data_IF_710265995491
#
_entry.id   IF_710265995491
#
_cell.length_a   1.000
_cell.length_b   1.000
_cell.length_c   1.000
_cell.angle_alpha   90.00
_cell.angle_beta   90.00
_cell.angle_gamma   90.00
#
_symmetry.space_group_name_H-M   'P 1'
#
loop_
_entity.id
_entity.type
_entity.pdbx_description
1 polymer ?
#
# COMPACT_ATOMS: atom_id res chain seq x y z
N UNK A 1 28.28 41.82 -2.51
CA UNK A 1 28.35 40.69 -3.38
C UNK A 1 28.39 39.73 -2.30
N UNK A 2 27.31 39.35 -1.67
CA UNK A 2 26.84 38.23 -0.82
C UNK A 2 27.36 36.48 -1.36
N UNK A 3 28.04 36.12 -0.84
CA UNK A 3 28.37 34.34 -1.42
C UNK A 3 27.54 33.64 -0.01
N UNK A 4 26.15 33.25 -0.94
CA UNK A 4 25.53 32.15 0.09
C UNK A 4 26.05 30.60 0.09
N UNK A 5 27.62 30.41 1.07
CA UNK A 5 27.88 29.20 0.78
C UNK A 5 26.84 28.52 1.83
N UNK A 6 25.65 27.59 1.49
CA UNK A 6 25.01 27.08 1.92
C UNK A 6 25.86 25.38 2.03
N UNK A 7 26.60 25.84 3.57
CA UNK A 7 27.23 23.93 3.60
C UNK A 7 25.89 22.96 3.73
N UNK A 8 26.07 22.02 2.94
CA UNK A 8 24.90 20.88 2.70
C UNK A 8 25.92 20.39 3.98
N UNK A 9 24.59 19.30 4.77
CA UNK A 9 24.92 18.25 5.53
C UNK A 9 25.28 17.41 4.83
N UNK A 10 26.49 16.53 5.85
CA UNK A 10 26.59 15.30 5.09
C UNK A 10 25.53 13.97 4.81
N UNK A 11 24.43 14.00 5.40
CA UNK A 11 23.14 13.55 4.70
C UNK A 11 22.22 13.90 3.96
N UNK A 12 22.22 15.35 3.60
CA UNK A 12 21.94 16.38 2.60
C UNK A 12 22.77 15.56 0.97
N UNK A 13 24.04 15.28 1.27
CA UNK A 13 25.34 14.86 0.32
C UNK A 13 24.81 13.52 -0.33
N UNK A 14 24.58 12.80 0.70
CA UNK A 14 24.02 11.35 0.51
C UNK A 14 22.90 11.37 0.05
N UNK A 15 21.79 11.94 0.34
CA UNK A 15 20.15 11.74 -0.16
C UNK A 15 20.68 12.14 -1.70
N UNK A 16 21.24 13.80 -2.21
CA UNK A 16 21.53 14.09 -3.37
C UNK A 16 22.09 13.02 -4.36
N UNK A 17 23.35 12.40 -3.62
CA UNK A 17 23.83 11.07 -4.69
C UNK A 17 22.90 10.25 -4.50
N UNK A 18 22.17 9.75 -3.76
CA UNK A 18 21.08 8.59 -4.03
C UNK A 18 19.78 8.97 -5.10
N UNK A 19 19.10 10.39 -4.66
CA UNK A 19 18.63 10.91 -6.02
C UNK A 19 19.45 11.24 -6.97
N UNK A 20 20.42 11.55 -7.41
CA UNK A 20 21.34 11.61 -8.67
C UNK A 20 21.80 9.78 -8.69
N UNK A 21 21.96 9.35 -8.30
CA UNK A 21 22.29 7.86 -8.61
C UNK A 21 20.49 7.08 -9.54
N UNK A 22 19.60 7.59 -8.77
CA UNK A 22 18.11 7.27 -9.37
C UNK A 22 18.15 7.88 -10.73
N UNK A 23 18.36 9.41 -10.95
CA UNK A 23 18.58 9.90 -12.51
C UNK A 23 19.72 9.52 -13.26
N UNK A 24 20.40 8.44 -12.60
CA UNK A 24 21.71 8.51 -13.72
C UNK A 24 21.36 7.38 -14.11
N UNK A 25 20.89 7.62 -15.65
CA UNK A 25 21.00 6.33 -16.67
C UNK A 25 20.54 5.05 -16.36
N UNK A 26 19.17 5.04 -15.39
CA UNK A 26 18.65 3.70 -15.40
C UNK A 26 18.16 3.58 -16.93
N UNK A 27 18.37 2.64 -18.16
CA UNK A 27 17.29 2.97 -19.20
C UNK A 27 15.90 1.63 -18.91
N UNK A 28 15.27 2.58 -18.55
CA UNK A 28 13.76 1.18 -18.28
C UNK A 28 13.73 0.34 -19.76
N UNK A 29 13.64 0.10 -20.32
CA UNK A 29 13.89 -1.08 -21.81
C UNK A 29 12.29 -1.41 -21.99
N UNK A 30 11.92 -2.03 -20.75
CA UNK A 30 10.12 -2.23 -20.64
C UNK A 30 9.27 -1.44 -19.99
N UNK A 31 9.67 -0.66 -19.11
CA UNK A 31 8.60 0.07 -19.16
C UNK A 31 8.61 1.21 -20.52
N UNK A 32 9.64 1.97 -21.01
CA UNK A 32 9.43 2.87 -21.93
C UNK A 32 8.72 2.24 -23.15
N UNK A 33 8.33 1.27 -23.99
CA UNK A 33 7.17 0.23 -24.73
C UNK A 33 6.28 0.42 -24.10
N UNK A 34 5.77 0.87 -22.67
CA UNK A 34 4.19 0.76 -22.20
C UNK A 34 3.66 1.82 -21.84
N UNK A 35 2.35 2.42 -22.27
CA UNK A 35 1.67 3.58 -22.32
C UNK A 35 1.83 4.23 -20.80
N UNK A 36 2.79 4.77 -20.38
CA UNK A 36 2.98 5.36 -18.86
C UNK A 36 3.47 6.46 -19.28
N UNK A 37 3.76 7.61 -18.70
CA UNK A 37 5.19 9.27 -18.81
C UNK A 37 6.15 8.45 -19.01
N UNK A 38 7.03 8.91 -19.72
CA UNK A 38 8.21 8.71 -19.69
C UNK A 38 8.96 10.12 -18.78
N UNK A 39 9.86 9.99 -18.41
CA UNK A 39 11.19 10.14 -17.09
C UNK A 39 10.90 11.45 -16.95
N UNK A 40 10.93 12.04 -17.91
CA UNK A 40 10.73 13.89 -18.57
C UNK A 40 9.49 13.77 -18.47
N UNK A 41 8.93 13.22 -18.74
CA UNK A 41 7.28 13.83 -19.00
C UNK A 41 6.43 14.93 -17.82
N UNK A 42 6.15 15.85 -18.32
CA UNK A 42 5.39 17.00 -17.13
C UNK A 42 3.76 16.97 -17.82
N UNK A 43 2.42 17.11 -17.05
CA UNK A 43 1.34 17.49 -17.52
C UNK A 43 0.65 18.32 -16.73
N UNK A 44 0.04 19.46 -17.83
CA UNK A 44 -0.39 20.22 -16.67
C UNK A 44 -2.17 19.61 -16.49
N UNK A 45 -2.26 20.81 -15.38
CA UNK A 45 -3.48 20.17 -14.54
C UNK A 45 -4.55 20.52 -15.14
N UNK A 46 -4.72 20.87 -16.35
CA UNK A 46 -5.68 20.55 -17.44
C UNK A 46 -5.71 19.30 -18.33
N UNK A 47 -4.53 18.66 -18.40
CA UNK A 47 -4.32 17.06 -18.76
C UNK A 47 -5.54 16.37 -18.03
N UNK A 48 -5.92 15.28 -18.23
CA UNK A 48 -6.96 14.08 -17.30
C UNK A 48 -7.18 13.28 -18.46
N UNK A 49 -6.77 12.09 -19.04
CA UNK A 49 -7.10 11.28 -20.25
C UNK A 49 -6.01 10.11 -20.38
N UNK A 50 -6.59 9.17 -21.05
CA UNK A 50 -5.47 7.75 -21.24
C UNK A 50 -4.48 8.46 -22.64
N UNK A 51 -3.53 7.35 -21.98
CA UNK A 51 -2.18 7.58 -23.31
C UNK A 51 -2.96 7.29 -24.80
N UNK A 52 -3.67 5.89 -24.29
CA UNK A 52 -3.93 5.00 -26.05
C UNK A 52 -5.49 5.44 -25.69
N UNK A 53 -6.52 6.04 -26.20
CA UNK A 53 -7.78 5.90 -26.46
C UNK A 53 -8.28 4.92 -27.42
N UNK A 54 -9.74 4.37 -27.34
CA UNK A 54 -10.60 4.23 -28.19
C UNK A 54 -10.19 2.53 -28.12
N UNK A 55 -9.63 2.18 -27.33
CA UNK A 55 -8.88 0.50 -27.28
C UNK A 55 -10.43 -0.27 -27.65
N UNK A 56 -9.79 -1.45 -28.09
CA UNK A 56 -11.48 -2.76 -28.19
C UNK A 56 -11.08 -4.05 -27.72
N UNK A 57 -11.74 -4.74 -27.25
CA UNK A 57 -11.29 -5.69 -26.94
C UNK A 57 -11.45 -6.85 -28.07
N UNK A 58 -11.75 -6.58 -28.73
CA UNK A 58 -11.95 -7.27 -30.21
C UNK A 58 -10.37 -7.84 -30.52
N UNK A 59 -9.33 -6.59 -30.37
CA UNK A 59 -8.07 -6.62 -30.85
C UNK A 59 -7.05 -6.90 -29.95
N UNK A 60 -7.95 -7.17 -28.94
CA UNK A 60 -7.26 -7.99 -27.57
C UNK A 60 -6.77 -9.11 -28.03
N UNK A 61 -5.26 -9.64 -28.05
CA UNK A 61 -4.53 -10.62 -27.88
C UNK A 61 -5.55 -12.28 -27.27
N UNK A 62 -6.13 -13.36 -27.72
CA UNK A 62 -7.26 -13.97 -27.09
C UNK A 62 -5.87 -15.26 -26.45
N UNK A 63 -4.54 -15.57 -26.78
CA UNK A 63 -3.36 -16.38 -26.32
C UNK A 63 -2.95 -15.72 -25.19
N UNK A 64 -2.64 -17.05 -24.08
CA UNK A 64 -1.59 -15.97 -23.28
C UNK A 64 -0.15 -15.81 -23.77
N UNK A 65 0.67 -14.77 -22.97
CA UNK A 65 1.91 -14.18 -23.31
C UNK A 65 2.84 -15.53 -23.57
N UNK A 66 3.85 -16.17 -24.43
CA UNK A 66 4.72 -17.04 -23.90
C UNK A 66 5.72 -17.60 -22.91
N UNK A 67 5.84 -18.13 -21.96
CA UNK A 67 6.64 -18.25 -21.02
C UNK A 67 7.64 -19.22 -21.38
N UNK A 68 8.87 -19.11 -20.88
CA UNK A 68 9.89 -19.53 -21.19
C UNK A 68 9.67 -21.05 -21.01
N UNK A 69 10.13 -22.39 -21.72
CA UNK A 69 10.56 -23.70 -21.46
C UNK A 69 10.20 -23.92 -19.82
N UNK A 70 9.25 -25.26 -20.10
CA UNK A 70 9.48 -25.58 -18.46
C UNK A 70 8.85 -24.59 -17.32
N UNK A 71 8.25 -23.33 -18.13
CA UNK A 71 7.14 -22.79 -16.72
C UNK A 71 6.04 -22.83 -17.63
N UNK A 72 4.77 -22.91 -16.93
CA UNK A 72 3.30 -22.97 -17.18
C UNK A 72 2.45 -21.73 -16.22
N UNK A 73 1.61 -21.54 -16.96
CA UNK A 73 0.67 -20.13 -16.37
C UNK A 73 -0.38 -20.92 -15.57
N UNK A 74 -0.85 -20.56 -14.33
CA UNK A 74 -1.54 -20.56 -13.06
C UNK A 74 -2.46 -19.94 -12.52
N UNK A 75 -3.56 -20.76 -12.65
CA UNK A 75 -5.05 -19.39 -12.37
C UNK A 75 -4.97 -19.98 -10.95
N UNK A 76 -4.80 -19.32 -9.76
CA UNK A 76 -4.60 -19.44 -8.45
C UNK A 76 -6.21 -19.07 -8.29
N UNK A 77 -7.03 -20.06 -7.47
CA UNK A 77 -8.04 -20.05 -6.35
C UNK A 77 -8.00 -20.08 -5.13
N UNK A 78 -7.50 -18.52 -4.64
CA UNK A 78 -7.97 -18.01 -3.60
C UNK A 78 -8.44 -18.30 -2.39
N UNK A 79 -9.84 -18.34 -2.87
CA UNK A 79 -10.46 -19.26 -2.14
C UNK A 79 -10.07 -20.40 -1.22
N UNK A 80 -9.62 -21.36 -2.77
CA UNK A 80 -8.82 -22.53 -2.35
C UNK A 80 -7.79 -22.25 -1.21
N UNK A 81 -7.88 -23.39 -0.24
CA UNK A 81 -7.07 -23.70 1.00
C UNK A 81 -5.27 -23.70 0.65
N UNK A 82 -5.36 -24.41 -0.82
CA UNK A 82 -4.07 -24.62 -0.74
C UNK A 82 -3.52 -24.32 -1.95
N UNK A 83 -3.94 -23.91 -2.39
CA UNK A 83 -3.41 -22.41 -3.59
C UNK A 83 -3.36 -21.20 -2.67
N UNK A 84 -3.98 -21.10 -1.61
CA UNK A 84 -3.50 -19.48 -1.08
C UNK A 84 -2.73 -19.92 0.24
N UNK A 85 -2.24 -21.08 0.35
CA UNK A 85 -1.06 -21.26 1.13
C UNK A 85 0.27 -21.52 0.08
N UNK A 86 0.12 -21.73 -1.27
CA UNK A 86 1.08 -21.77 -2.04
C UNK A 86 1.54 -20.27 -2.24
N UNK A 87 0.48 -19.40 -2.45
CA UNK A 87 0.85 -17.89 -2.60
C UNK A 87 1.59 -16.92 -1.25
N UNK A 88 1.20 -17.34 0.02
CA UNK A 88 1.97 -16.95 1.05
C UNK A 88 3.31 -17.36 1.66
N UNK A 89 3.32 -18.82 0.84
CA UNK A 89 4.81 -19.29 1.02
C UNK A 89 6.05 -18.55 0.00
N UNK A 90 4.92 -18.43 -1.13
CA UNK A 90 5.80 -17.33 -2.13
C UNK A 90 6.58 -16.17 -1.58
N UNK A 91 4.88 -15.73 -1.29
CA UNK A 91 5.42 -14.44 -0.78
C UNK A 91 6.45 -14.08 0.35
N UNK A 92 5.93 -14.89 1.67
CA UNK A 92 6.93 -15.15 3.01
C UNK A 92 8.13 -15.11 2.68
N UNK A 93 8.32 -15.77 1.50
CA UNK A 93 9.88 -16.20 1.39
C UNK A 93 10.85 -15.23 0.58
N UNK A 94 9.54 -14.61 -0.70
CA UNK A 94 10.71 -13.69 -1.86
C UNK A 94 10.54 -12.62 -2.16
N UNK A 95 8.70 -11.92 -0.92
CA UNK A 95 8.11 -11.13 -1.12
C UNK A 95 9.49 -9.18 -0.60
N UNK A 96 8.57 -8.23 -0.28
CA UNK A 96 9.07 -6.91 -0.66
C UNK A 96 9.80 -7.37 1.27
N UNK A 97 11.56 -7.05 1.15
CA UNK A 97 12.42 -6.73 2.36
C UNK A 97 12.50 -5.10 2.54
N UNK A 98 13.08 -4.45 3.60
CA UNK A 98 13.56 -3.68 3.82
C UNK A 98 14.80 -3.34 3.22
N UNK A 99 15.64 -2.24 3.05
CA UNK A 99 16.78 -2.00 2.65
C UNK A 99 18.16 -2.81 3.21
N UNK A 100 17.70 -3.18 4.52
CA UNK A 100 18.74 -3.86 5.64
C UNK A 100 18.68 -5.07 5.77
N UNK A 101 17.62 -5.48 4.70
CA UNK A 101 17.35 -7.14 4.91
C UNK A 101 16.87 -7.84 5.82
N UNK A 102 16.27 -6.91 6.90
CA UNK A 102 16.05 -7.31 8.66
C UNK A 102 14.39 -7.88 8.64
N UNK A 103 13.83 -7.32 7.98
CA UNK A 103 12.18 -7.47 8.06
C UNK A 103 11.72 -7.69 6.54
N UNK A 104 10.96 -9.24 6.40
CA UNK A 104 10.00 -9.01 4.97
C UNK A 104 8.33 -9.30 5.49
N UNK A 105 7.98 -8.30 4.06
CA UNK A 105 6.27 -8.37 4.56
C UNK A 105 5.79 -9.95 4.56
N UNK A 106 4.91 -10.57 5.70
CA UNK A 106 4.67 -11.33 6.10
C UNK A 106 2.93 -11.55 6.18
N UNK A 107 1.95 -10.78 4.97
CA UNK A 107 1.22 -10.98 4.70
C UNK A 107 0.43 -12.36 4.96
N UNK A 108 -0.55 -12.41 5.89
CA UNK A 108 -1.31 -13.94 6.08
C UNK A 108 -2.25 -14.08 5.30
N UNK A 109 -2.12 -15.38 5.07
CA UNK A 109 -3.46 -15.78 4.28
C UNK A 109 -4.55 -15.49 4.15
N UNK A 110 -5.33 -15.07 5.38
CA UNK A 110 -6.53 -14.33 5.54
C UNK A 110 -6.58 -13.21 5.19
N UNK A 111 -5.11 -12.68 4.93
CA UNK A 111 -5.42 -10.82 4.64
C UNK A 111 -5.47 -11.04 3.09
N UNK A 112 -4.30 -12.04 2.28
CA UNK A 112 -4.30 -12.34 0.89
C UNK A 112 -6.06 -12.97 0.19
N UNK A 113 -6.94 -13.50 1.44
CA UNK A 113 -7.81 -13.73 0.96
C UNK A 113 -9.30 -12.31 1.02
N UNK A 114 -8.74 -11.42 1.85
CA UNK A 114 -9.54 -10.41 2.13
C UNK A 114 -9.10 -9.93 1.15
N UNK A 115 -7.89 -9.12 0.58
CA UNK A 115 -7.33 -8.30 -0.27
C UNK A 115 -7.69 -8.40 -1.58
N UNK A 116 -7.68 -10.30 -2.38
CA UNK A 116 -7.96 -10.58 -3.21
C UNK A 116 -9.36 -10.71 -3.84
N UNK A 117 -10.38 -10.93 -2.54
CA UNK A 117 -11.81 -11.53 -2.83
C UNK A 117 -12.58 -10.36 -2.59
N UNK A 118 -12.24 -9.06 -3.33
CA UNK A 118 -13.47 -8.40 -3.30
C UNK A 118 -14.78 -7.80 -3.98
N UNK A 119 -16.05 -7.48 -3.92
CA UNK A 119 -16.75 -7.31 -4.70
C UNK A 119 -16.58 -7.36 -6.53
N UNK A 120 -17.13 -8.54 -6.66
CA UNK A 120 -16.58 -8.51 -8.31
C UNK A 120 -15.22 -8.41 -8.55
N UNK A 121 -14.60 -9.26 -7.74
CA UNK A 121 -13.20 -9.66 -8.16
C UNK A 121 -13.16 -11.11 -9.45
N UNK A 122 -12.36 -10.80 -10.43
CA UNK A 122 -11.77 -11.88 -11.17
C UNK A 122 -10.61 -13.18 -11.07
N UNK A 123 -10.96 -14.03 -10.50
CA UNK A 123 -10.34 -15.35 -10.39
C UNK A 123 -9.07 -15.59 -11.56
N UNK A 124 -9.47 -14.96 -12.79
CA UNK A 124 -8.86 -14.98 -13.50
C UNK A 124 -7.47 -13.85 -13.57
N UNK A 125 -7.43 -12.75 -13.31
CA UNK A 125 -6.85 -11.77 -12.66
C UNK A 125 -5.74 -12.16 -11.50
N UNK A 126 -5.84 -13.38 -11.31
CA UNK A 126 -4.68 -13.98 -10.09
C UNK A 126 -3.75 -14.92 -10.66
N UNK A 127 -2.95 -14.27 -11.03
CA UNK A 127 -2.02 -15.25 -12.00
C UNK A 127 -0.77 -15.73 -11.45
N UNK A 128 -0.88 -17.03 -11.14
CA UNK A 128 0.30 -17.77 -10.68
C UNK A 128 1.41 -18.24 -12.27
N UNK A 129 2.44 -18.79 -11.98
CA UNK A 129 3.22 -19.12 -12.95
C UNK A 129 4.10 -20.79 -11.88
N UNK A 130 3.84 -21.48 -12.66
CA UNK A 130 4.42 -22.60 -11.93
C UNK A 130 5.90 -23.49 -12.94
N UNK A 131 6.43 -23.78 -11.99
CA UNK A 131 7.60 -24.72 -12.59
C UNK A 131 7.18 -26.30 -12.71
N UNK A 132 7.27 -26.38 -13.92
CA UNK A 132 6.90 -27.84 -14.48
C UNK A 132 7.40 -29.15 -14.16
N UNK A 133 8.58 -29.06 -13.72
CA UNK A 133 8.80 -30.07 -12.92
C UNK A 133 9.12 -30.74 -11.83
N UNK A 134 8.57 -29.55 -10.92
CA UNK A 134 8.67 -29.61 -9.68
C UNK A 134 7.25 -28.70 -9.23
N UNK A 135 6.22 -28.61 -9.78
CA UNK A 135 4.78 -27.93 -9.76
C UNK A 135 4.73 -26.68 -8.55
N UNK A 136 6.13 -26.22 -8.29
CA UNK A 136 6.21 -25.04 -7.45
C UNK A 136 5.91 -23.61 -7.92
N UNK A 137 5.06 -23.12 -7.06
CA UNK A 137 5.00 -21.29 -7.22
C UNK A 137 5.87 -21.02 -7.45
N UNK A 138 6.73 -20.29 -8.59
CA UNK A 138 7.56 -19.40 -8.91
C UNK A 138 7.68 -17.77 -9.24
N UNK A 139 6.32 -17.37 -9.51
CA UNK A 139 5.45 -15.68 -10.27
C UNK A 139 4.12 -16.35 -9.59
N UNK A 140 3.91 -14.29 -8.58
CA UNK A 140 2.71 -14.30 -8.90
C UNK A 140 2.31 -12.69 -9.29
N UNK A 141 1.28 -12.58 -9.87
CA UNK A 141 0.82 -10.93 -9.65
C UNK A 141 -0.91 -10.89 -9.54
N UNK A 142 -1.41 -10.33 -8.64
CA UNK A 142 -2.69 -10.14 -9.01
C UNK A 142 -3.16 -8.64 -9.71
N UNK A 143 -4.88 -8.44 -9.99
CA UNK A 143 -5.54 -7.49 -9.56
C UNK A 143 -7.04 -7.58 -9.26
N UNK A 144 -7.71 -6.71 -8.75
CA UNK A 144 -8.63 -6.27 -8.09
C UNK A 144 -9.12 -5.06 -9.21
N UNK A 145 -10.83 -5.29 -9.39
CA UNK A 145 -11.67 -4.18 -9.93
C UNK A 145 -12.03 -2.45 -8.61
N UNK A 146 -11.43 -1.74 -9.30
CA UNK A 146 -11.84 -0.47 -7.99
C UNK A 146 -12.00 0.26 -9.14
N UNK A 147 -13.50 0.76 -8.66
CA UNK A 147 -13.80 2.91 -9.45
C UNK A 147 -12.99 3.37 -8.74
N UNK A 148 -11.97 4.41 -9.39
CA UNK A 148 -10.79 5.05 -9.25
C UNK A 148 -11.13 6.94 -9.91
N UNK A 149 -11.46 7.45 -8.85
CA UNK A 149 -11.64 8.99 -9.00
C UNK A 149 -9.92 9.43 -8.97
N UNK A 150 -9.74 10.17 -10.20
CA UNK A 150 -8.50 11.01 -10.70
C UNK A 150 -8.99 12.14 -11.32
N UNK A 151 -8.50 12.95 -10.58
CA UNK A 151 -9.09 14.58 -10.88
C UNK A 151 -9.98 14.66 -11.41
N UNK A 152 -11.32 14.50 -10.45
CA UNK A 152 -12.54 14.49 -10.72
C UNK A 152 -13.30 13.60 -12.03
N UNK A 153 -12.43 12.34 -12.56
CA UNK A 153 -13.00 12.02 -13.46
C UNK A 153 -12.57 10.12 -12.78
N UNK A 154 -14.18 9.56 -12.80
CA UNK A 154 -14.19 8.16 -12.19
C UNK A 154 -13.76 7.57 -13.68
N UNK A 155 -12.95 6.53 -13.40
CA UNK A 155 -12.97 5.43 -14.22
C UNK A 155 -12.59 3.77 -13.36
N UNK A 156 -13.03 2.76 -14.17
CA UNK A 156 -13.37 1.49 -14.04
C UNK A 156 -11.52 1.52 -14.09
N UNK A 157 -10.74 0.92 -13.26
CA UNK A 157 -9.37 0.59 -13.28
C UNK A 157 -9.10 -1.05 -12.71
N UNK A 158 -8.04 -1.45 -13.29
CA UNK A 158 -7.74 -2.40 -12.19
C UNK A 158 -6.66 -2.40 -11.15
N UNK A 159 -6.40 -2.36 -9.59
CA UNK A 159 -5.93 -2.01 -8.98
C UNK A 159 -5.02 -3.14 -8.78
N UNK A 160 -3.28 -3.32 -8.88
CA UNK A 160 -2.31 -4.48 -9.44
C UNK A 160 -1.55 -4.38 -8.40
N UNK A 161 -1.73 -5.39 -7.49
CA UNK A 161 -0.66 -6.14 -6.03
C UNK A 161 0.03 -7.10 -6.21
N UNK A 162 0.92 -7.42 -5.34
CA UNK A 162 1.58 -8.67 -4.89
C UNK A 162 2.21 -9.02 -5.68
N UNK A 163 3.15 -8.36 -7.18
CA UNK A 163 4.03 -8.82 -8.16
C UNK A 163 4.88 -9.17 -7.19
N UNK A 164 5.36 -10.55 -7.34
CA UNK A 164 6.30 -11.42 -6.45
C UNK A 164 7.35 -12.53 -7.73
N UNK A 165 7.94 -12.28 -7.86
CA UNK A 165 9.19 -13.41 -8.19
C UNK A 165 10.06 -14.08 -7.35
N UNK A 166 10.22 -15.62 -7.60
CA UNK A 166 11.02 -15.74 -6.68
C UNK A 166 12.67 -15.58 -6.79
N UNK A 167 13.27 -15.55 -5.93
CA UNK A 167 14.52 -14.56 -5.56
C UNK A 167 15.53 -15.80 -6.71
N UNK A 168 15.21 -17.07 -6.54
CA UNK A 168 16.18 -17.54 -8.10
C UNK A 168 15.97 -16.89 -9.35
N UNK A 169 14.67 -16.84 -9.26
CA UNK A 169 14.65 -15.97 -11.17
C UNK A 169 14.67 -14.53 -11.55
N UNK A 170 15.38 -14.13 -10.04
CA UNK A 170 15.42 -12.61 -10.24
C UNK A 170 16.35 -12.36 -11.16
N UNK A 171 15.77 -10.66 -11.81
CA UNK A 171 17.14 -10.71 -13.54
C UNK A 171 16.63 -11.16 -14.14
N UNK A 172 15.69 -12.18 -14.73
CA UNK A 172 15.45 -12.86 -15.91
C UNK A 172 14.27 -12.41 -16.71
N UNK A 173 14.01 -11.61 -16.53
CA UNK A 173 12.78 -10.59 -17.46
C UNK A 173 11.23 -11.82 -17.17
N UNK A 174 11.17 -11.63 -15.56
CA UNK A 174 9.89 -12.67 -15.51
C UNK A 174 8.40 -11.45 -15.28
N UNK A 175 9.28 -10.75 -14.60
CA UNK A 175 7.99 -9.81 -14.02
C UNK A 175 7.72 -8.97 -15.48
N UNK A 176 8.25 -8.23 -16.62
CA UNK A 176 7.49 -7.87 -17.82
C UNK A 176 7.00 -8.73 -18.41
N UNK A 177 7.02 -10.10 -18.30
CA UNK A 177 5.96 -11.09 -18.72
C UNK A 177 4.86 -11.49 -18.00
N UNK A 178 4.80 -11.26 -16.43
CA UNK A 178 3.52 -11.32 -15.65
C UNK A 178 2.61 -9.84 -15.96
N UNK A 179 3.47 -8.81 -16.15
CA UNK A 179 2.73 -7.78 -16.07
C UNK A 179 2.24 -7.73 -17.49
N UNK A 180 2.95 -8.14 -18.55
CA UNK A 180 2.02 -8.26 -20.00
C UNK A 180 1.07 -9.23 -19.68
N UNK A 181 0.74 -10.24 -19.47
CA UNK A 181 -0.16 -11.00 -19.00
C UNK A 181 -1.37 -10.58 -18.02
N UNK A 182 -0.74 -9.92 -17.01
CA UNK A 182 -2.04 -9.25 -16.40
C UNK A 182 -2.83 -8.02 -17.45
N UNK A 183 -1.93 -7.41 -17.98
CA UNK A 183 -2.54 -6.00 -18.78
C UNK A 183 -3.63 -6.67 -19.99
N UNK A 184 -3.02 -7.91 -20.38
CA UNK A 184 -3.93 -8.87 -21.56
C UNK A 184 -5.07 -9.51 -20.74
N UNK A 185 -5.12 -9.90 -19.54
CA UNK A 185 -6.44 -10.54 -18.70
C UNK A 185 -7.36 -8.69 -18.39
N UNK A 186 -6.87 -8.08 -17.74
CA UNK A 186 -7.52 -7.13 -17.71
C UNK A 186 -8.45 -6.53 -18.58
N UNK A 187 -7.54 -6.51 -20.01
CA UNK A 187 -8.22 -5.72 -21.37
C UNK A 187 -9.22 -6.38 -21.81
N UNK A 188 -9.36 -7.75 -21.38
CA UNK A 188 -10.19 -8.36 -21.88
C UNK A 188 -11.37 -8.02 -21.62
N UNK A 189 -11.96 -7.67 -20.00
CA UNK A 189 -13.00 -7.03 -19.70
C UNK A 189 -13.04 -5.73 -19.62
N UNK A 190 -12.45 -5.28 -20.90
CA UNK A 190 -12.92 -4.12 -21.06
C UNK A 190 -12.02 -3.04 -20.24
N UNK A 191 -11.22 -2.80 -19.24
CA UNK A 191 -10.77 -2.14 -18.52
C UNK A 191 -9.19 -1.74 -18.97
N UNK A 192 -8.89 -0.42 -19.17
CA UNK A 192 -7.44 -0.10 -20.12
C UNK A 192 -6.91 0.67 -19.28
N UNK A 193 -7.30 1.05 -17.72
CA UNK A 193 -6.44 2.04 -16.80
C UNK A 193 -5.90 0.92 -15.80
N UNK A 194 -4.78 1.43 -14.99
CA UNK A 194 -4.67 0.48 -13.83
C UNK A 194 -3.97 1.50 -12.89
N UNK A 195 -4.12 1.38 -11.21
CA UNK A 195 -3.29 1.64 -10.29
C UNK A 195 -2.47 0.71 -9.67
N UNK A 196 -1.14 1.14 -8.96
CA UNK A 196 -0.20 0.51 -8.57
C UNK A 196 0.53 1.24 -7.74
N UNK A 197 1.14 1.04 -6.87
CA UNK A 197 2.77 1.33 -6.33
C UNK A 197 3.60 0.49 -5.79
N UNK A 198 4.54 1.35 -5.68
CA UNK A 198 5.59 0.68 -5.64
C UNK A 198 6.84 1.40 -4.85
N UNK A 199 7.98 0.41 -3.87
CA UNK A 199 8.72 1.26 -3.17
C UNK A 199 10.57 2.22 -3.90
N UNK A 200 9.93 1.32 -5.45
CA UNK A 200 11.30 1.61 -5.66
C UNK A 200 11.20 2.58 -7.14
N UNK A 201 11.70 3.74 -7.60
CA UNK A 201 11.08 4.27 -8.13
C UNK A 201 10.92 3.37 -9.71
N UNK A 202 9.63 4.16 -10.98
CA UNK A 202 9.65 3.73 -12.26
C UNK A 202 8.78 4.68 -13.01
N UNK A 203 9.35 5.05 -14.41
CA UNK A 203 8.48 6.08 -15.21
C UNK A 203 7.06 5.84 -15.26
N UNK A 204 6.34 7.07 -14.33
CA UNK A 204 6.54 8.36 -13.73
C UNK A 204 5.21 8.16 -12.67
N UNK A 205 5.54 8.36 -11.39
CA UNK A 205 4.65 8.25 -10.13
C UNK A 205 3.83 9.45 -10.57
N UNK A 206 2.42 9.60 -10.34
CA UNK A 206 2.01 10.61 -9.99
C UNK A 206 1.89 11.56 -8.88
N UNK A 207 2.18 10.47 -7.85
CA UNK A 207 2.63 10.96 -6.06
C UNK A 207 3.27 10.34 -5.88
N UNK A 208 4.16 10.94 -4.49
CA UNK A 208 5.26 9.88 -3.61
C UNK A 208 4.73 10.18 -2.28
N UNK A 209 4.65 9.31 -1.61
CA UNK A 209 4.21 9.33 0.18
C UNK A 209 5.26 8.97 0.87
N UNK A 210 5.99 9.73 1.94
CA UNK A 210 6.78 8.86 2.79
C UNK A 210 6.12 7.86 3.96
N UNK A 211 6.67 6.85 4.74
CA UNK A 211 6.01 5.87 5.64
C UNK A 211 7.01 6.91 6.72
N UNK A 212 6.17 6.90 7.65
CA UNK A 212 5.81 7.15 9.05
C UNK A 212 5.46 6.33 9.84
N UNK A 213 6.84 6.26 11.20
CA UNK A 213 6.70 5.26 12.25
C UNK A 213 6.52 5.79 13.94
N UNK A 214 5.49 5.05 14.05
CA UNK A 214 4.62 5.37 15.73
C UNK A 214 5.02 4.02 16.47
N UNK A 215 6.49 4.27 17.18
CA UNK A 215 6.66 2.97 18.31
C UNK A 215 5.52 3.15 19.32
N UNK A 216 5.09 1.54 19.24
CA UNK A 216 4.02 1.34 20.64
C UNK A 216 4.97 0.50 21.36
N UNK A 217 5.40 -0.53 21.05
CA UNK A 217 6.30 -1.83 22.22
C UNK A 217 8.17 -1.44 21.83
N UNK A 218 8.02 0.29 22.38
CA UNK A 218 9.55 0.33 22.49
C UNK A 218 10.57 -0.35 22.76
N UNK A 219 9.91 -1.30 23.60
CA UNK A 219 11.36 -2.33 24.42
C UNK A 219 11.95 -3.27 23.06
N UNK A 220 10.55 -3.93 22.88
CA UNK A 220 11.04 -5.40 21.22
C UNK A 220 11.11 -4.21 20.35
N UNK A 221 10.79 -3.13 19.78
CA UNK A 221 10.98 -2.29 18.85
C UNK A 221 13.05 -2.02 18.29
N UNK A 222 13.39 -1.88 19.95
CA UNK A 222 15.09 -1.47 20.03
C UNK A 222 15.49 -2.95 19.90
N UNK A 223 15.27 -4.01 20.57
CA UNK A 223 15.52 -5.30 20.74
C UNK A 223 16.10 -6.10 19.46
N UNK A 224 14.93 -5.74 18.49
CA UNK A 224 15.05 -6.12 17.32
C UNK A 224 15.68 -5.09 16.25
N UNK A 225 16.25 -3.71 16.41
CA UNK A 225 17.08 -3.13 15.62
C UNK A 225 16.05 -2.25 15.03
N UNK A 226 14.65 -2.18 15.27
CA UNK A 226 13.83 -1.54 13.86
C UNK A 226 13.87 0.12 14.13
N UNK A 227 14.12 0.55 16.11
CA UNK A 227 14.27 1.64 16.16
C UNK A 227 16.09 1.56 17.44
N UNK A 228 16.69 2.92 17.26
CA UNK A 228 17.86 2.91 17.69
C UNK A 228 17.61 4.03 19.29
N UNK A 229 18.27 3.61 20.37
CA UNK A 229 18.63 5.10 21.45
C UNK A 229 19.83 5.54 21.16
N UNK A 230 19.63 6.88 21.34
CA UNK A 230 20.96 7.97 21.21
C UNK A 230 21.45 7.91 22.53
N UNK A 231 22.61 8.61 22.92
CA UNK A 231 23.54 8.48 24.12
C UNK A 231 22.47 9.80 24.94
N UNK A 232 21.84 10.61 25.11
CA UNK A 232 20.50 11.29 25.64
C UNK A 232 19.55 10.68 26.15
N UNK A 233 18.76 9.41 24.80
CA UNK A 233 17.78 8.60 25.24
C UNK A 233 18.27 7.20 25.71
N UNK A 234 17.53 7.56 27.16
CA UNK A 234 17.96 5.60 27.47
C UNK A 234 16.66 4.72 27.41
N UNK A 235 16.89 3.42 27.71
CA UNK A 235 15.72 2.79 27.27
C UNK A 235 13.90 3.06 28.37
N UNK A 236 14.92 3.32 29.66
CA UNK A 236 13.55 4.12 30.72
C UNK A 236 12.63 5.31 29.94
N UNK A 237 13.52 6.02 29.48
CA UNK A 237 13.11 7.45 28.90
C UNK A 237 12.38 7.25 27.45
N UNK A 238 12.94 6.63 26.90
CA UNK A 238 12.25 6.14 25.50
C UNK A 238 10.71 5.53 25.79
N UNK A 239 10.38 4.67 26.47
CA UNK A 239 9.39 3.92 27.06
C UNK A 239 8.17 5.04 27.42
N UNK A 240 8.99 5.77 28.21
CA UNK A 240 8.15 7.04 28.88
C UNK A 240 7.76 7.98 27.72
N UNK A 241 8.68 8.21 26.97
CA UNK A 241 8.07 9.08 25.90
C UNK A 241 6.98 8.45 24.86
N UNK A 242 6.89 7.65 24.45
CA UNK A 242 6.09 6.83 23.70
C UNK A 242 4.78 6.31 24.24
N UNK A 243 4.70 6.35 25.93
CA UNK A 243 3.51 5.93 26.44
C UNK A 243 2.64 6.50 25.84
N UNK A 244 1.23 5.48 25.62
CA UNK A 244 0.09 6.30 25.62
C UNK A 244 -0.76 6.41 26.87
N UNK A 245 -1.66 6.83 26.87
CA UNK A 245 -2.74 6.90 28.13
C UNK A 245 -3.95 5.87 27.52
N UNK A 246 -4.17 5.24 28.45
CA UNK A 246 -5.29 4.18 28.53
C UNK A 246 -7.28 4.24 28.48
N UNK A 247 -7.10 5.85 27.94
CA UNK A 247 -8.46 6.38 27.82
C UNK A 247 -8.39 6.96 26.32
N UNK A 248 -9.53 6.55 25.66
CA UNK A 248 -9.82 7.47 24.11
C UNK A 248 -10.18 8.80 24.42
N UNK A 249 -10.09 9.72 23.57
CA UNK A 249 -10.56 10.53 23.67
C UNK A 249 -12.03 10.72 23.21
N UNK A 250 -12.18 10.07 21.81
CA UNK A 250 -13.73 9.86 21.72
C UNK A 250 -14.46 8.53 22.71
N UNK A 251 -15.15 8.77 23.56
CA UNK A 251 -15.67 7.88 24.72
C UNK A 251 -16.46 6.64 23.49
N UNK A 252 -17.26 7.16 23.00
CA UNK A 252 -17.98 5.57 22.34
C UNK A 252 -17.51 5.10 21.04
N UNK A 253 -16.41 5.56 21.16
CA UNK A 253 -16.01 4.92 20.03
C UNK A 253 -15.36 2.96 20.19
N UNK A 254 -16.31 2.47 19.43
CA UNK A 254 -16.74 1.07 19.28
C UNK A 254 -16.30 0.34 17.54
N UNK A 255 -16.30 -0.83 17.98
CA UNK A 255 -16.16 -1.80 16.60
C UNK A 255 -17.58 -1.51 15.66
N UNK A 256 -17.15 -1.27 14.31
CA UNK A 256 -17.68 -1.16 13.35
C UNK A 256 -18.80 -2.72 13.13
N UNK A 257 -20.52 -2.40 12.92
CA UNK A 257 -20.97 -3.40 12.31
C UNK A 257 -21.25 -3.49 11.18
N UNK A 258 -22.68 -4.46 11.00
CA UNK A 258 -23.06 -4.10 9.34
C UNK A 258 -24.39 -3.52 9.73
N UNK A 259 -25.28 -2.94 10.68
CA UNK A 259 -25.80 -1.79 10.73
C UNK A 259 -25.16 -0.07 10.07
N UNK A 260 -23.70 -0.27 10.17
CA UNK A 260 -23.38 0.98 10.17
C UNK A 260 -22.51 1.58 8.80
N UNK A 261 -22.40 0.05 8.03
CA UNK A 261 -21.62 -0.08 6.25
C UNK A 261 -22.84 1.65 5.80
N UNK A 262 -23.59 1.89 6.04
CA UNK A 262 -24.20 2.91 5.28
C UNK A 262 -23.86 4.56 5.51
N UNK A 263 -23.66 4.54 7.32
CA UNK A 263 -23.20 5.82 7.83
C UNK A 263 -21.46 5.61 7.20
N UNK A 264 -20.55 4.31 7.36
CA UNK A 264 -19.78 4.45 6.93
C UNK A 264 -19.26 5.01 5.31
N UNK A 265 -20.23 4.38 4.78
CA UNK A 265 -20.03 4.70 3.06
C UNK A 265 -20.43 6.40 2.81
N UNK A 266 -21.70 7.24 3.57
CA UNK A 266 -21.75 8.35 3.74
C UNK A 266 -20.44 9.20 3.80
N UNK A 267 -20.21 9.04 5.57
CA UNK A 267 -19.05 9.79 5.49
C UNK A 267 -17.80 9.70 5.11
N UNK A 268 -17.63 8.47 4.70
CA UNK A 268 -16.38 7.95 3.94
C UNK A 268 -16.08 9.07 2.74
N UNK A 269 -17.46 8.34 2.29
CA UNK A 269 -17.41 8.80 0.81
C UNK A 269 -17.57 10.42 0.44
N UNK A 270 -18.15 11.04 0.96
CA UNK A 270 -17.96 12.21 1.36
C UNK A 270 -16.60 13.19 1.76
N UNK A 271 -15.83 12.21 2.51
CA UNK A 271 -14.50 12.76 2.99
C UNK A 271 -13.71 12.79 1.72
N UNK A 272 -13.90 11.85 0.90
CA UNK A 272 -13.26 11.35 -0.28
C UNK A 272 -12.83 12.47 -1.33
N UNK A 273 -13.93 12.82 -1.52
CA UNK A 273 -14.43 13.69 -2.61
C UNK A 273 -13.11 14.99 -3.08
N UNK A 274 -12.62 14.97 -1.60
CA UNK A 274 -11.59 16.22 -1.57
C UNK A 274 -10.65 15.77 -2.31
N UNK A 275 -10.33 14.57 -2.18
CA UNK A 275 -8.90 14.05 -2.71
C UNK A 275 -8.62 14.62 -4.48
N UNK A 276 -7.30 14.47 -5.31
CA UNK A 276 -7.00 14.55 -6.34
C UNK A 276 -7.20 12.92 -6.54
N UNK A 277 -6.88 12.35 -6.08
CA UNK A 277 -6.86 10.66 -6.57
C UNK A 277 -7.28 9.88 -4.88
N UNK A 278 -8.56 9.10 -5.23
CA UNK A 278 -9.40 8.33 -4.50
C UNK A 278 -10.26 6.98 -4.84
N UNK A 279 -10.41 6.09 -4.44
CA UNK A 279 -11.39 4.98 -4.75
C UNK A 279 -12.51 5.46 -4.66
N UNK A 280 -13.81 5.24 -5.13
CA UNK A 280 -15.21 5.43 -5.08
C UNK A 280 -15.98 4.19 -4.66
N UNK A 281 -16.21 4.08 -3.27
CA UNK A 281 -16.64 2.54 -2.69
C UNK A 281 -17.76 2.54 -2.96
N UNK A 282 -19.12 1.69 -3.54
CA UNK A 282 -20.23 0.82 -3.11
C UNK A 282 -20.68 0.44 -1.55
N UNK A 283 -21.59 0.52 -1.30
CA UNK A 283 -21.75 -0.34 0.25
C UNK A 283 -21.17 -1.44 0.29
N UNK A 284 -21.43 -2.53 -1.06
CA UNK A 284 -20.57 -3.67 -0.79
C UNK A 284 -19.28 -3.67 -0.46
N UNK A 285 -18.34 -3.10 -1.11
CA UNK A 285 -17.18 -2.70 -1.16
C UNK A 285 -16.71 -2.27 0.36
N UNK A 286 -17.85 -1.09 0.98
CA UNK A 286 -17.71 -0.77 2.24
C UNK A 286 -17.87 -1.87 3.21
N UNK A 287 -18.77 -2.79 3.10
CA UNK A 287 -18.46 -3.96 3.72
C UNK A 287 -17.65 -4.91 3.75
N UNK A 288 -17.24 -5.16 2.40
CA UNK A 288 -15.49 -5.73 2.50
C UNK A 288 -15.07 -5.47 3.09
N UNK A 289 -14.27 -4.04 2.51
CA UNK A 289 -13.12 -3.36 3.50
C UNK A 289 -12.78 -2.92 4.82
N UNK A 290 -14.41 -2.86 5.36
CA UNK A 290 -14.36 -1.84 6.86
C UNK A 290 -14.83 -3.25 7.60
N UNK A 291 -15.70 -3.82 7.88
CA UNK A 291 -15.95 -4.81 8.60
C UNK A 291 -14.85 -5.47 9.17
N UNK A 292 -14.89 -5.68 10.25
CA UNK A 292 -13.64 -5.83 10.84
C UNK A 292 -13.53 -7.20 10.86
N UNK A 293 -11.94 -8.20 10.38
CA UNK A 293 -11.78 -9.46 10.23
C UNK A 293 -10.55 -9.45 11.37
N UNK A 294 -10.64 -10.39 12.19
CA UNK A 294 -9.64 -10.40 13.50
C UNK A 294 -8.42 -10.97 13.11
N UNK A 295 -6.91 -10.25 13.08
CA UNK A 295 -6.00 -10.13 12.73
C UNK A 295 -5.87 -9.98 11.27
N UNK A 296 -6.74 -8.75 10.99
CA UNK A 296 -6.86 -8.65 9.04
C UNK A 296 -7.19 -6.73 9.28
N UNK A 297 -8.53 -6.44 9.22
CA UNK A 297 -8.64 -5.36 9.37
C UNK A 297 -9.83 -4.62 10.64
N UNK A 298 -9.23 -3.75 11.43
CA UNK A 298 -9.57 -3.27 12.47
C UNK A 298 -10.46 -2.20 11.91
N UNK A 299 -11.49 -1.80 11.95
CA UNK A 299 -12.29 -0.45 12.16
C UNK A 299 -13.15 -0.22 13.45
N UNK A 300 -13.45 0.84 14.04
CA UNK A 300 -14.44 1.43 14.54
C UNK A 300 -14.32 2.50 14.58
N UNK A 301 -15.77 3.10 14.74
CA UNK A 301 -16.66 4.17 14.72
C UNK A 301 -17.18 5.19 15.81
N UNK A 302 -17.41 5.81 16.21
CA UNK A 302 -18.65 6.64 16.80
C UNK A 302 -19.32 7.11 16.48
N UNK A 303 -20.69 6.47 16.94
CA UNK A 303 -22.01 6.46 16.61
C UNK A 303 -23.04 7.91 17.63
N UNK A 304 -23.54 8.73 16.81
CA UNK A 304 -24.43 9.61 17.84
C UNK A 304 -25.32 9.72 17.39
N UNK A 305 -26.82 9.68 18.14
CA UNK A 305 -28.11 9.55 17.81
C UNK A 305 -28.66 9.01 16.20
N UNK A 306 -27.79 7.90 16.13
CA UNK A 306 -27.94 6.67 15.23
C UNK A 306 -27.07 7.19 13.64
N UNK A 307 -26.26 8.23 14.03
CA UNK A 307 -25.46 8.45 12.64
C UNK A 307 -24.17 8.13 13.22
N UNK A 308 -23.37 7.71 12.37
CA UNK A 308 -21.81 7.84 12.40
C UNK A 308 -21.30 8.96 12.35
N UNK A 309 -20.54 9.37 12.65
CA UNK A 309 -19.51 10.65 12.93
C UNK A 309 -18.12 10.92 12.58
N UNK A 310 -17.72 9.68 13.17
CA UNK A 310 -15.94 9.56 12.91
C UNK A 310 -15.44 7.84 12.84
N UNK A 311 -14.49 7.88 12.45
CA UNK A 311 -14.32 6.53 11.66
C UNK A 311 -12.91 6.57 12.23
N UNK A 312 -12.49 5.31 12.60
CA UNK A 312 -10.77 4.55 12.83
C UNK A 312 -10.67 3.62 11.48
N UNK A 313 -9.98 2.99 11.38
CA UNK A 313 -9.43 1.96 10.20
C UNK A 313 -7.70 1.97 10.43
N UNK A 314 -7.69 0.56 10.53
CA UNK A 314 -5.94 0.20 10.04
C UNK A 314 -6.22 -1.48 9.70
N UNK A 315 -5.07 -2.08 9.10
CA UNK A 315 -5.02 -3.50 8.89
C UNK A 315 -3.64 -3.79 9.72
N UNK A 316 -3.79 -5.25 9.52
CA UNK A 316 -2.44 -6.21 10.20
C UNK A 316 -1.75 -6.29 9.22
N UNK A 317 -0.32 -6.10 9.02
CA UNK A 317 0.47 -6.43 8.32
C UNK A 317 2.15 -6.89 8.84
N UNK A 318 2.03 -7.91 9.51
CA UNK A 318 3.10 -8.22 10.39
C UNK A 318 4.42 -8.40 9.26
N UNK A 319 5.82 -8.45 10.12
CA UNK A 319 6.69 -8.02 9.40
C UNK A 319 7.36 -9.89 10.07
N UNK A 320 8.23 -10.86 9.37
CA UNK A 320 9.16 -11.86 9.50
C UNK A 320 10.17 -11.31 10.08
N UNK A 321 10.87 -11.06 11.10
CA UNK A 321 11.85 -10.83 11.92
C UNK A 321 13.36 -11.69 11.46
N UNK A 322 14.17 -11.53 10.49
CA UNK A 322 15.32 -12.26 10.24
C UNK A 322 16.48 -12.02 11.66
N UNK A 323 16.83 -13.23 12.27
CA UNK A 323 17.82 -13.57 12.43
C UNK A 323 18.22 -12.66 13.90
N UNK A 324 17.07 -12.89 14.69
CA UNK A 324 16.70 -12.41 15.88
C UNK A 324 16.48 -13.42 16.37
N UNK A 325 17.15 -13.80 17.66
CA UNK A 325 17.03 -15.40 18.93
C UNK A 325 16.18 -15.05 19.59
N UNK A 326 14.90 -14.07 19.51
CA UNK A 326 14.35 -13.73 20.99
C UNK A 326 12.69 -13.51 19.76
N UNK A 327 12.66 -13.18 18.93
CA UNK A 327 11.50 -12.67 18.20
C UNK A 327 11.58 -13.11 17.36
N UNK A 328 10.69 -13.30 16.47
CA UNK A 328 10.20 -14.00 15.13
C UNK A 328 9.20 -13.40 13.84
N UNK A 329 8.53 -12.41 14.64
CA UNK A 329 7.19 -11.59 14.05
C UNK A 329 7.47 -10.02 14.75
N UNK A 330 7.50 -9.45 13.78
CA UNK A 330 7.25 -7.79 14.37
C UNK A 330 5.24 -7.27 13.83
N UNK A 331 4.55 -6.69 15.09
CA UNK A 331 3.14 -6.52 14.94
C UNK A 331 3.36 -5.28 14.46
N UNK A 332 2.85 -4.95 13.04
CA UNK A 332 2.45 -3.75 12.37
C UNK A 332 1.43 -3.63 12.25
N UNK A 333 0.85 -2.27 12.19
CA UNK A 333 -0.85 -1.82 12.15
C UNK A 333 -0.56 -0.94 11.17
N UNK A 334 -0.74 -0.84 10.21
CA UNK A 334 -1.07 0.44 9.09
C UNK A 334 -2.21 0.94 9.09
N UNK A 335 -2.50 2.31 9.54
CA UNK A 335 -3.60 3.30 9.02
C UNK A 335 -4.18 3.15 7.34
N UNK A 336 -5.24 2.93 7.55
CA UNK A 336 -5.97 2.96 6.22
C UNK A 336 -7.00 4.38 5.92
N UNK A 337 -8.29 4.45 6.29
CA UNK A 337 -9.11 5.53 6.01
C UNK A 337 -9.53 5.85 7.86
N UNK A 338 -9.08 7.39 8.01
CA UNK A 338 -9.72 7.92 9.25
C UNK A 338 -10.14 9.18 9.32
N UNK A 339 -11.55 8.96 9.82
CA UNK A 339 -12.47 10.32 9.43
C UNK A 339 -13.28 10.82 10.79
N UNK A 340 -13.29 12.12 10.84
CA UNK A 340 -13.33 12.80 12.71
C UNK A 340 -14.46 13.67 12.00
N UNK A 341 -15.45 14.47 12.46
CA UNK A 341 -16.37 15.53 12.11
C UNK A 341 -16.99 15.95 13.94
N UNK A 342 -16.60 14.90 14.60
CA UNK A 342 -16.60 15.58 16.23
C UNK A 342 -15.37 15.56 17.09
N UNK A 343 -14.13 15.37 16.43
CA UNK A 343 -12.95 15.70 17.20
C UNK A 343 -12.10 16.58 16.37
N UNK A 344 -10.55 16.53 16.84
CA UNK A 344 -9.55 16.89 15.92
C UNK A 344 -8.81 15.84 15.57
N UNK A 345 -8.37 15.93 14.19
CA UNK A 345 -7.90 14.47 13.49
C UNK A 345 -6.47 14.20 14.30
N UNK A 346 -5.81 15.05 15.35
CA UNK A 346 -4.65 14.85 16.35
C UNK A 346 -5.51 13.78 17.50
N UNK A 347 -6.66 14.14 17.59
CA UNK A 347 -7.23 13.05 18.82
C UNK A 347 -7.82 12.08 18.33
N UNK A 348 -8.55 11.83 16.98
CA UNK A 348 -8.44 10.53 16.45
C UNK A 348 -7.59 9.65 16.11
N UNK A 349 -6.24 9.97 15.76
CA UNK A 349 -5.42 9.69 14.94
C UNK A 349 -4.38 8.92 16.78
N UNK A 350 -4.65 9.67 17.75
CA UNK A 350 -4.34 9.36 19.01
C UNK A 350 -5.19 8.49 19.59
N UNK A 351 -6.17 8.19 19.15
CA UNK A 351 -7.21 6.72 19.35
C UNK A 351 -6.70 5.51 18.62
N UNK A 352 -6.76 5.93 17.05
CA UNK A 352 -6.03 4.66 16.74
C UNK A 352 -4.72 4.20 17.03
N UNK A 353 -3.77 5.12 17.52
CA UNK A 353 -2.75 4.14 18.26
C UNK A 353 -3.17 3.52 19.20
N UNK A 354 -3.96 4.21 20.30
CA UNK A 354 -4.25 3.14 21.57
C UNK A 354 -5.16 2.12 21.39
N UNK A 355 -5.95 2.21 20.01
CA UNK A 355 -6.68 0.98 19.72
C UNK A 355 -5.46 -0.14 19.13
N UNK A 356 -4.39 0.40 18.15
CA UNK A 356 -3.54 -0.79 17.89
C UNK A 356 -2.96 -1.43 18.53
N UNK A 357 -2.49 -0.09 20.39
CA UNK A 357 -2.03 -0.86 21.11
C UNK A 357 -2.95 -1.97 21.82
N UNK A 358 -3.68 -1.58 22.22
CA UNK A 358 -5.07 -2.29 22.64
C UNK A 358 -4.75 -4.07 21.98
N UNK A 359 -4.72 -4.12 20.48
CA UNK A 359 -4.67 -5.17 19.59
C UNK A 359 -3.39 -5.55 19.80
N UNK A 360 -2.32 -5.45 20.96
CA UNK A 360 -0.85 -5.94 20.56
C UNK A 360 -0.18 -5.77 19.32
N UNK A 361 -0.26 -4.18 18.90
CA UNK A 361 0.60 -3.88 18.29
C UNK A 361 1.59 -3.50 18.60
N UNK A 362 2.88 -3.39 17.59
CA UNK A 362 4.45 -3.22 18.08
C UNK A 362 4.62 -1.77 17.69
N UNK A 363 3.98 -1.17 16.49
CA UNK A 363 3.97 -0.03 15.51
C UNK A 363 3.19 -0.19 14.51
N UNK A 364 2.34 1.33 14.84
CA UNK A 364 1.61 1.94 13.93
C UNK A 364 2.33 2.72 12.71
N UNK A 365 2.05 2.27 11.42
CA UNK A 365 2.64 2.48 10.38
C UNK A 365 1.55 3.77 9.53
N UNK A 366 2.16 4.92 8.82
CA UNK A 366 1.13 5.82 8.40
C UNK A 366 1.82 6.37 7.29
N UNK A 367 1.35 6.25 5.85
CA UNK A 367 2.04 7.45 4.78
C UNK A 367 1.15 8.81 5.36
N UNK A 368 2.51 9.66 4.65
CA UNK A 368 1.61 11.31 4.81
C UNK A 368 0.80 11.55 4.34
N UNK A 369 -0.01 10.65 3.26
CA UNK A 369 -1.50 10.90 2.52
C UNK A 369 -2.17 11.90 3.04
N UNK A 370 -3.63 12.00 2.69
CA UNK A 370 -4.45 13.09 3.52
C UNK A 370 -4.18 13.45 4.09
N UNK A 371 -4.37 13.65 5.56
CA UNK A 371 -4.72 14.56 6.69
C UNK A 371 -3.32 14.20 7.31
N UNK A 372 -2.74 12.91 7.28
CA UNK A 372 -1.57 12.29 8.20
C UNK A 372 -0.58 13.23 8.44
N UNK A 373 0.03 13.95 7.53
CA UNK A 373 1.30 14.64 8.07
C UNK A 373 1.25 15.72 9.02
N UNK A 374 0.13 16.33 8.98
CA UNK A 374 -0.37 17.59 9.91
C UNK A 374 -0.05 16.61 11.34
N UNK A 375 -0.25 15.61 11.58
CA UNK A 375 -0.38 14.90 13.56
C UNK A 375 0.97 14.54 13.53
N UNK A 376 2.01 14.46 12.73
CA UNK A 376 3.27 12.99 12.63
C UNK A 376 3.93 13.81 13.91
N UNK A 377 4.45 14.95 13.74
CA UNK A 377 5.24 15.71 14.89
C UNK A 377 4.83 15.27 16.17
N UNK A 378 3.58 15.56 16.80
CA UNK A 378 2.54 15.92 17.68
C UNK A 378 2.21 14.30 18.04
N UNK A 379 1.82 13.46 17.55
CA UNK A 379 1.67 11.82 18.09
C UNK A 379 2.86 11.26 17.44
N UNK A 380 4.36 12.03 17.58
CA UNK A 380 5.84 10.92 17.91
C UNK A 380 6.19 10.23 16.59
N UNK A 381 5.78 10.61 15.27
CA UNK A 381 6.14 9.50 14.47
C UNK A 381 7.18 9.74 13.80
N UNK A 382 8.06 8.75 13.97
CA UNK A 382 9.59 9.25 13.12
C UNK A 382 9.32 8.72 11.80
N UNK A 383 9.96 9.64 11.33
CA UNK A 383 10.31 9.40 9.49
C UNK A 383 10.59 8.04 9.19
N UNK A 384 10.39 7.10 8.42
CA UNK A 384 10.89 6.14 7.60
C UNK A 384 11.76 6.18 6.54
N UNK A 385 12.64 5.21 6.38
CA UNK A 385 14.01 5.38 5.30
C UNK A 385 13.60 5.58 3.48
N UNK A 386 11.55 4.62 3.96
CA UNK A 386 11.34 4.63 2.57
C UNK A 386 10.12 5.20 1.83
N UNK A 387 9.33 5.84 1.14
CA UNK A 387 8.50 6.15 0.37
C UNK A 387 7.99 5.36 -0.31
N UNK A 388 5.93 5.46 -1.00
CA UNK A 388 5.92 4.53 -1.42
C UNK A 388 5.16 6.00 -2.82
N UNK A 389 5.14 5.46 -3.79
CA UNK A 389 4.87 5.86 -4.97
C UNK A 389 3.75 5.61 -5.82
N UNK A 390 3.14 6.28 -6.29
CA UNK A 390 2.00 5.75 -6.75
C UNK A 390 1.68 6.29 -7.92
N UNK A 391 0.94 5.17 -8.74
CA UNK A 391 1.47 5.21 -10.57
C UNK A 391 0.10 5.24 -10.89
N UNK A 392 0.16 5.32 -12.27
CA UNK A 392 -1.16 5.21 -13.16
C UNK A 392 -0.77 4.45 -14.57
N UNK A 393 -1.58 3.57 -14.94
CA UNK A 393 -1.12 2.45 -16.70
C UNK A 393 -2.13 3.42 -17.20
N UNK A 394 -1.41 3.72 -18.48
CA UNK A 394 -2.51 4.19 -19.53
C UNK A 394 -3.48 5.74 -18.95
N UNK A 395 -2.82 6.30 -18.37
CA UNK A 395 -3.43 7.54 -17.85
C UNK A 395 -2.03 9.05 -17.58
N UNK A 396 -2.70 9.96 -18.43
CA UNK A 396 -1.95 11.07 -18.77
C UNK A 396 -2.56 12.46 -17.20
N UNK A 397 -1.96 12.53 -16.61
CA UNK A 397 -2.43 14.09 -15.62
C UNK A 397 -0.71 14.51 -14.70
N UNK A 398 -1.57 15.73 -14.59
CA UNK A 398 -0.47 16.35 -13.52
C UNK A 398 -0.14 15.65 -12.27
N UNK A 399 1.12 15.63 -11.92
CA UNK A 399 1.80 14.82 -10.46
C UNK A 399 1.23 15.55 -9.20
N UNK A 400 0.82 15.07 -8.62
CA UNK A 400 0.29 16.11 -7.06
C UNK A 400 1.79 15.87 -5.62
N UNK A 401 1.43 16.45 -4.52
CA UNK A 401 1.58 15.96 -3.51
C UNK A 401 0.95 14.80 -2.38
N UNK A 402 1.39 14.28 -1.99
CA UNK A 402 1.06 13.05 -1.15
C UNK A 402 -0.55 13.55 -0.54
N UNK A 403 -0.21 14.72 0.07
CA UNK A 403 -1.83 14.81 0.88
C UNK A 403 -2.72 15.47 -0.10
N UNK A 404 -2.79 14.99 -1.55
CA UNK A 404 -3.72 15.22 -2.48
C UNK A 404 -4.24 13.43 -2.77
N UNK A 405 -3.60 12.68 -2.06
CA UNK A 405 -3.71 11.30 -2.20
C UNK A 405 -4.93 11.06 -1.41
N UNK A 406 -5.96 10.15 -1.59
CA UNK A 406 -7.08 9.66 -0.89
C UNK A 406 -7.42 8.48 -1.23
N UNK A 407 -6.38 7.99 -1.50
CA UNK A 407 -6.30 6.07 -1.25
C UNK A 407 -5.19 5.04 -0.98
N UNK A 408 -5.63 3.92 -0.16
CA UNK A 408 -4.33 3.33 0.59
C UNK A 408 -4.24 2.14 0.03
N UNK A 409 -3.42 1.60 -0.96
CA UNK A 409 -3.18 0.40 -1.06
C UNK A 409 -2.67 -0.70 0.27
N UNK A 410 -2.67 -2.12 -0.34
CA UNK A 410 -2.90 -2.53 0.65
C UNK A 410 -1.44 -3.89 0.80
#
# INVERSE_FOLDING_TARGET
MNDDNKEFSGRDIYQLIKNAKDKIKIDYKFWYTQPVPKINDEFNESVNEPFISDNKVEDVRKDEYKLPPGYSWYVCDVKDEKDRSEIYTLLTDNYVEDDDNIFRFNYSAEFLLWALTSPNYLKTWHIGVKYDASNKLIGFISAIPTDICIHKRTIKMAEVNFLCVHKTLRSKRLAPVLIKEITRRINLENIWQAIYTAGVYLPKPVSDARYYHRSINVKKLIEIGFSSLNSRLTMSRAIKLYRVEDTLNIKNMRLMKKKDVEGVHKLLGSYLEQFNLYAVFTKEEIAHWFLPIENVIYTYVNEENGKIKDMISFYSLPSQILGNDKYSTLNAAYSFYNVTTTATFKQLMQDAILLAKRNNFDVFNALEVMQNKSVFEDLKFGEGDGSLKYYLYNWKCASFAPAHVGIVLL
#
